data_IF_485639373703
#
_entry.id   IF_485639373703
#
_cell.length_a   1.000
_cell.length_b   1.000
_cell.length_c   1.000
_cell.angle_alpha   90.00
_cell.angle_beta   90.00
_cell.angle_gamma   90.00
#
_symmetry.space_group_name_H-M   'P 1'
#
loop_
_entity.id
_entity.type
_entity.pdbx_description
1 polymer ?
#
# COMPACT_ATOMS: atom_id res chain seq x y z
N UNK A 1 46.86 9.27 -26.91
CA UNK A 1 46.98 8.21 -25.60
C UNK A 1 45.13 8.64 -25.40
N UNK A 2 44.40 7.39 -25.84
CA UNK A 2 43.06 7.37 -26.48
C UNK A 2 42.80 5.88 -25.09
N UNK A 3 42.34 6.55 -24.18
CA UNK A 3 41.53 5.45 -23.17
C UNK A 3 40.19 5.47 -23.10
N UNK A 4 39.59 4.36 -24.33
CA UNK A 4 38.30 3.54 -24.48
C UNK A 4 37.92 3.12 -23.10
N UNK A 5 36.48 3.71 -22.39
CA UNK A 5 35.68 3.52 -21.89
C UNK A 5 34.63 2.30 -21.73
N UNK A 6 34.83 1.36 -21.95
CA UNK A 6 34.22 0.09 -21.53
C UNK A 6 33.10 0.24 -20.78
N UNK A 7 31.70 0.47 -21.45
CA UNK A 7 30.87 0.26 -20.75
C UNK A 7 30.56 -0.74 -20.68
N UNK A 8 29.89 -1.76 -19.27
CA UNK A 8 29.79 -2.72 -18.97
C UNK A 8 28.15 -2.82 -19.19
N UNK A 9 27.82 -3.76 -19.83
CA UNK A 9 26.50 -4.14 -19.71
C UNK A 9 26.13 -5.40 -18.71
N UNK A 10 25.54 -4.67 -17.66
CA UNK A 10 24.93 -5.49 -16.70
C UNK A 10 23.74 -6.10 -17.01
N UNK A 11 23.87 -7.16 -18.04
CA UNK A 11 22.72 -8.58 -18.05
C UNK A 11 22.33 -8.48 -16.61
N UNK A 12 21.36 -8.60 -16.37
CA UNK A 12 20.60 -9.17 -15.48
C UNK A 12 19.86 -10.58 -16.07
N UNK A 13 20.24 -11.37 -15.50
CA UNK A 13 19.96 -12.68 -16.20
C UNK A 13 18.54 -13.11 -15.62
N UNK A 14 17.55 -13.11 -15.93
CA UNK A 14 15.76 -13.12 -15.92
C UNK A 14 16.66 -14.83 -15.03
N UNK A 15 15.81 -14.97 -13.99
CA UNK A 15 16.06 -16.64 -13.65
C UNK A 15 14.51 -17.37 -14.18
N UNK A 16 14.89 -18.62 -14.85
CA UNK A 16 13.94 -19.10 -15.20
C UNK A 16 13.12 -20.05 -14.06
N UNK A 17 11.97 -19.61 -13.78
CA UNK A 17 11.59 -20.20 -12.48
C UNK A 17 11.29 -21.95 -12.80
N UNK A 18 11.65 -22.72 -11.81
CA UNK A 18 11.87 -23.77 -11.47
C UNK A 18 10.17 -24.06 -11.90
N UNK A 19 10.13 -25.29 -12.79
CA UNK A 19 9.42 -25.93 -13.67
C UNK A 19 8.92 -27.39 -12.55
N UNK A 20 6.93 -26.83 -12.42
CA UNK A 20 6.31 -28.25 -12.18
C UNK A 20 5.62 -28.33 -13.37
N UNK A 21 6.10 -29.64 -14.15
CA UNK A 21 5.08 -30.05 -15.49
C UNK A 21 4.12 -30.66 -15.25
N UNK A 22 3.52 -29.99 -15.82
CA UNK A 22 2.11 -29.98 -16.57
C UNK A 22 1.90 -29.73 -17.75
N UNK A 23 2.68 -30.50 -19.06
CA UNK A 23 2.47 -30.65 -20.27
C UNK A 23 1.28 -30.00 -21.00
N UNK A 24 0.65 -29.39 -21.14
CA UNK A 24 0.22 -28.56 -22.78
C UNK A 24 0.49 -28.08 -23.33
N UNK A 25 0.90 -28.53 -24.07
CA UNK A 25 1.10 -28.30 -25.87
C UNK A 25 0.28 -27.18 -26.39
N UNK A 26 0.44 -25.76 -24.92
CA UNK A 26 -0.14 -24.60 -26.06
C UNK A 26 0.71 -24.14 -27.12
N UNK A 27 0.32 -23.82 -28.32
CA UNK A 27 1.41 -22.86 -29.24
C UNK A 27 1.33 -21.65 -28.08
N UNK A 28 2.53 -21.53 -28.32
CA UNK A 28 3.44 -20.48 -27.35
C UNK A 28 2.90 -19.04 -28.44
N UNK A 29 1.98 -18.24 -28.26
CA UNK A 29 1.94 -17.05 -29.10
C UNK A 29 3.05 -16.54 -28.31
N UNK A 30 3.68 -16.06 -29.15
CA UNK A 30 4.86 -15.21 -28.60
C UNK A 30 4.34 -13.91 -28.41
N UNK A 31 4.58 -13.96 -26.99
CA UNK A 31 3.93 -12.43 -26.19
C UNK A 31 5.19 -11.58 -26.85
N UNK A 32 4.33 -10.20 -27.26
CA UNK A 32 5.19 -9.06 -27.26
C UNK A 32 5.56 -8.53 -26.33
N UNK A 33 6.49 -7.34 -26.58
CA UNK A 33 7.33 -6.70 -25.26
C UNK A 33 6.48 -5.90 -24.51
N UNK A 34 6.51 -5.05 -23.30
CA UNK A 34 6.03 -4.25 -22.83
C UNK A 34 6.42 -2.59 -23.66
N UNK A 35 5.19 -2.14 -24.01
CA UNK A 35 5.25 -1.10 -25.20
C UNK A 35 5.60 0.16 -24.31
N UNK A 36 5.86 0.24 -23.42
CA UNK A 36 6.43 1.65 -22.14
C UNK A 36 7.50 0.96 -21.84
N UNK A 37 8.29 -0.14 -21.76
CA UNK A 37 9.90 0.15 -20.87
C UNK A 37 10.84 -0.59 -22.34
N UNK A 38 9.56 -1.17 -23.29
CA UNK A 38 10.63 -2.28 -24.12
C UNK A 38 10.84 -3.74 -23.59
N UNK A 39 10.71 -4.03 -22.59
CA UNK A 39 11.23 -5.32 -21.86
C UNK A 39 10.21 -6.74 -21.75
N UNK A 40 11.00 -8.16 -21.78
CA UNK A 40 10.25 -9.03 -22.33
C UNK A 40 10.01 -9.95 -20.69
N UNK A 41 10.69 -8.97 -20.02
CA UNK A 41 11.02 -10.10 -18.47
C UNK A 41 9.78 -9.89 -17.66
N UNK A 42 8.89 -11.03 -17.48
CA UNK A 42 7.92 -10.97 -16.54
C UNK A 42 8.22 -11.46 -14.92
N UNK A 43 7.73 -10.60 -14.09
CA UNK A 43 7.88 -11.57 -12.49
C UNK A 43 6.01 -11.19 -12.30
N UNK A 44 6.50 -12.48 -11.01
CA UNK A 44 5.37 -12.82 -10.60
C UNK A 44 4.58 -11.06 -10.28
N UNK A 45 4.89 -10.25 -9.43
CA UNK A 45 4.61 -8.86 -9.28
C UNK A 45 4.37 -7.57 -10.43
N UNK A 46 5.17 -8.23 -11.89
CA UNK A 46 5.02 -7.23 -12.70
C UNK A 46 4.63 -8.35 -14.25
N UNK A 47 3.45 -8.51 -13.59
CA UNK A 47 3.56 -9.73 -15.64
C UNK A 47 3.34 -8.70 -16.22
N UNK A 48 3.21 -8.74 -17.73
CA UNK A 48 3.17 -8.62 -18.96
C UNK A 48 1.59 -8.77 -18.73
N UNK A 49 0.79 -8.04 -19.12
CA UNK A 49 -0.67 -7.47 -19.43
C UNK A 49 -1.21 -7.39 -20.65
N UNK A 50 -2.06 -8.43 -21.54
CA UNK A 50 -2.39 -7.64 -23.05
C UNK A 50 -3.34 -6.48 -22.19
N UNK A 51 -3.74 -5.55 -23.62
CA UNK A 51 -4.56 -4.82 -23.31
C UNK A 51 -5.16 -4.19 -24.13
N UNK A 52 -4.60 -3.82 -25.57
CA UNK A 52 -5.22 -4.10 -26.69
C UNK A 52 -5.57 -5.14 -27.53
N UNK A 53 -6.57 -5.04 -27.92
CA UNK A 53 -6.86 -6.66 -29.09
C UNK A 53 -6.91 -5.93 -30.41
N UNK A 54 -7.20 -4.53 -30.74
CA UNK A 54 -6.99 -4.08 -32.22
C UNK A 54 -5.84 -3.45 -32.72
N UNK A 55 -4.66 -3.67 -32.15
CA UNK A 55 -3.42 -3.41 -32.40
C UNK A 55 -2.99 -4.35 -33.23
N UNK A 56 -2.71 -4.54 -34.58
CA UNK A 56 -1.47 -5.70 -35.59
C UNK A 56 -0.63 -5.47 -34.68
N UNK A 57 0.53 -4.63 -34.18
CA UNK A 57 1.74 -4.91 -33.43
C UNK A 57 1.78 -5.85 -32.14
N UNK A 58 2.13 -6.82 -32.51
CA UNK A 58 2.33 -7.43 -30.90
C UNK A 58 2.83 -6.99 -29.72
N UNK A 59 3.67 -5.41 -29.86
CA UNK A 59 4.51 -5.26 -28.95
C UNK A 59 3.37 -3.74 -28.36
N UNK A 60 2.52 -3.70 -29.40
CA UNK A 60 1.56 -2.72 -28.64
C UNK A 60 0.42 -3.18 -28.27
N UNK A 61 0.06 -4.32 -28.17
CA UNK A 61 -0.75 -5.14 -26.95
C UNK A 61 -0.30 -5.38 -25.92
N UNK A 62 1.21 -5.51 -25.28
CA UNK A 62 1.11 -5.87 -24.06
C UNK A 62 1.52 -4.52 -22.75
N UNK A 63 1.53 -4.84 -21.76
CA UNK A 63 2.07 -3.45 -20.72
C UNK A 63 2.46 -4.21 -19.52
N UNK A 64 3.07 -3.88 -19.31
CA UNK A 64 3.67 -4.62 -17.79
C UNK A 64 2.50 -4.11 -16.70
N UNK A 65 2.37 -4.18 -15.41
CA UNK A 65 1.46 -3.89 -14.48
C UNK A 65 1.50 -2.58 -13.65
N UNK A 66 3.32 -2.65 -13.30
CA UNK A 66 3.75 -1.58 -13.03
C UNK A 66 3.72 -0.41 -14.09
N UNK A 67 4.12 -0.66 -15.35
CA UNK A 67 4.01 0.39 -16.61
C UNK A 67 2.86 0.76 -16.52
N UNK A 68 1.37 0.09 -16.62
CA UNK A 68 0.06 0.46 -16.67
C UNK A 68 0.25 1.68 -15.54
N UNK A 69 0.27 0.98 -14.29
CA UNK A 69 0.00 2.24 -12.83
C UNK A 69 0.86 3.10 -12.82
N UNK A 70 2.39 3.21 -13.20
CA UNK A 70 2.30 4.39 -13.64
C UNK A 70 2.36 5.49 -14.79
N UNK A 71 1.57 4.68 -15.81
CA UNK A 71 0.94 5.94 -16.68
C UNK A 71 -0.44 6.11 -16.33
N UNK A 72 -1.02 5.80 -16.07
CA UNK A 72 -2.44 6.15 -15.17
C UNK A 72 -2.17 6.81 -13.77
N UNK A 73 -1.20 6.42 -12.91
CA UNK A 73 -1.01 7.77 -11.84
C UNK A 73 -0.09 8.88 -12.59
N UNK A 74 -0.38 9.28 -13.69
CA UNK A 74 0.28 10.96 -14.33
C UNK A 74 -1.14 11.33 -14.94
N UNK A 75 -2.32 10.41 -15.19
CA UNK A 75 -2.90 11.06 -15.45
C UNK A 75 -3.54 12.41 -14.35
N UNK A 76 -4.71 13.31 -15.46
CA UNK A 76 -4.91 14.15 -14.46
C UNK A 76 -6.25 13.36 -13.85
N UNK A 77 -7.12 13.58 -12.62
CA UNK A 77 -8.21 13.28 -12.03
C UNK A 77 -9.19 13.44 -13.00
N UNK A 78 -10.04 12.35 -13.45
CA UNK A 78 -11.00 12.68 -14.51
C UNK A 78 -12.53 13.09 -13.97
N UNK A 79 -12.50 14.61 -13.92
CA UNK A 79 -13.46 14.78 -13.79
C UNK A 79 -14.64 14.87 -14.35
N UNK A 80 -15.66 14.11 -13.10
CA UNK A 80 -16.98 12.74 -13.35
C UNK A 80 -16.96 12.64 -15.06
N UNK A 81 -16.94 11.54 -15.96
CA UNK A 81 -17.10 11.41 -16.98
C UNK A 81 -18.82 10.99 -17.01
N UNK A 82 -19.69 11.72 -17.92
CA UNK A 82 -21.31 11.40 -17.57
C UNK A 82 -21.34 10.08 -18.29
N UNK A 83 -20.90 9.56 -19.24
CA UNK A 83 -20.34 7.84 -19.79
C UNK A 83 -19.49 7.19 -18.96
N UNK A 84 -19.36 7.81 -17.25
CA UNK A 84 -19.24 6.64 -16.58
C UNK A 84 -20.31 5.46 -16.11
N UNK A 85 -20.64 3.96 -17.33
CA UNK A 85 -21.66 3.85 -16.82
C UNK A 85 -21.49 3.44 -15.53
N UNK A 86 -22.86 3.70 -15.19
CA UNK A 86 -23.48 3.29 -14.19
C UNK A 86 -24.09 2.34 -14.86
N UNK A 87 -23.30 1.33 -14.62
CA UNK A 87 -23.75 -0.47 -14.96
C UNK A 87 -25.15 0.09 -13.86
N UNK A 88 -26.15 0.02 -14.31
CA UNK A 88 -27.72 0.41 -13.42
C UNK A 88 -28.04 -1.29 -12.38
N UNK A 89 -26.71 -1.38 -11.79
CA UNK A 89 -26.97 -2.16 -10.72
C UNK A 89 -27.95 -1.37 -9.56
N UNK A 90 -29.08 -1.44 -9.80
CA UNK A 90 -29.60 -1.16 -8.64
C UNK A 90 -29.48 -2.31 -7.53
N UNK A 91 -27.81 -2.50 -7.39
CA UNK A 91 -27.65 -3.01 -6.18
C UNK A 91 -28.53 -2.36 -4.93
N UNK A 92 -29.69 -3.78 -4.81
CA UNK A 92 -30.52 -3.43 -3.44
C UNK A 92 -29.36 -3.16 -2.27
N UNK A 93 -29.58 -2.03 -1.88
CA UNK A 93 -28.41 -1.49 -0.32
C UNK A 93 -28.82 -2.87 0.60
N UNK A 94 -27.87 -3.57 0.77
CA UNK A 94 -27.81 -4.14 1.99
C UNK A 94 -27.07 -3.49 2.81
N UNK A 95 -27.94 -2.78 4.32
CA UNK A 95 -27.41 -2.10 4.64
C UNK A 95 -25.95 -3.26 5.90
N UNK A 96 -25.81 -4.53 5.47
CA UNK A 96 -24.53 -4.99 5.87
C UNK A 96 -23.76 -5.20 5.24
N UNK A 97 -23.46 -5.27 3.71
CA UNK A 97 -22.86 -5.16 2.75
C UNK A 97 -22.33 -4.04 3.06
N UNK A 98 -20.74 -3.74 3.13
CA UNK A 98 -19.66 -2.68 2.76
C UNK A 98 -19.07 -3.20 1.67
N UNK A 99 -19.88 -2.62 0.55
CA UNK A 99 -19.33 -3.05 -0.95
C UNK A 99 -17.91 -1.97 -0.70
N UNK A 100 -16.76 -3.09 -0.68
CA UNK A 100 -15.88 -2.32 -1.11
C UNK A 100 -15.79 -2.27 -2.77
N UNK A 101 -16.58 -1.17 -3.25
CA UNK A 101 -16.42 -0.72 -4.50
C UNK A 101 -15.57 -0.65 -5.37
N UNK A 102 -15.27 -2.12 -6.43
CA UNK A 102 -14.50 -1.86 -7.09
C UNK A 102 -15.07 -1.20 -8.38
N UNK A 103 -14.00 -0.17 -8.29
CA UNK A 103 -14.73 1.20 -9.55
C UNK A 103 -13.84 0.58 -11.07
N UNK A 104 -14.75 0.48 -11.81
CA UNK A 104 -14.22 -0.01 -13.01
C UNK A 104 -14.32 0.95 -14.52
N UNK A 105 -13.18 1.87 -14.16
CA UNK A 105 -12.62 2.62 -15.33
C UNK A 105 -12.53 1.95 -16.91
N UNK A 106 -13.32 2.77 -17.83
CA UNK A 106 -12.81 2.35 -19.26
C UNK A 106 -12.04 3.55 -19.83
N UNK A 107 -11.08 2.91 -20.42
CA UNK A 107 -9.74 3.54 -21.49
C UNK A 107 -10.37 3.27 -22.37
N UNK A 108 -9.01 3.61 -23.71
CA UNK A 108 -9.45 3.76 -24.91
C UNK A 108 -7.59 3.69 -25.90
N UNK A 109 -7.61 2.86 -26.07
CA UNK A 109 -5.98 2.89 -27.12
C UNK A 109 -5.73 4.09 -27.89
N UNK A 110 -5.21 4.53 -27.70
CA UNK A 110 -5.19 6.00 -28.35
C UNK A 110 -4.83 5.64 -29.93
N UNK A 111 -4.26 4.23 -30.11
CA UNK A 111 -4.42 3.86 -31.72
C UNK A 111 -5.57 2.98 -32.45
N UNK A 112 -6.12 1.65 -31.57
CA UNK A 112 -6.69 1.48 -32.03
C UNK A 112 -8.33 1.73 -31.64
N UNK A 113 -8.57 2.90 -30.80
CA UNK A 113 -9.74 2.97 -29.58
C UNK A 113 -10.41 1.85 -29.24
N UNK A 114 -9.25 0.40 -29.12
CA UNK A 114 -10.17 -0.67 -28.57
C UNK A 114 -10.22 -0.17 -26.74
N UNK A 115 -11.46 -0.26 -26.56
CA UNK A 115 -11.59 -0.02 -25.10
C UNK A 115 -11.10 -1.02 -24.07
N UNK A 116 -10.10 -0.63 -22.91
CA UNK A 116 -10.04 -2.23 -21.68
C UNK A 116 -10.62 -1.38 -20.23
N UNK A 117 -10.75 -2.45 -19.48
CA UNK A 117 -11.49 -1.94 -18.53
C UNK A 117 -10.45 -1.80 -17.73
N UNK A 118 -9.90 -0.82 -16.26
CA UNK A 118 -9.12 -0.61 -15.11
C UNK A 118 -10.15 -0.73 -14.11
N UNK A 119 -9.65 -2.32 -13.52
CA UNK A 119 -10.38 -2.53 -12.06
C UNK A 119 -9.57 -1.52 -10.82
N UNK A 120 -10.11 -0.55 -10.24
CA UNK A 120 -9.55 0.09 -9.14
C UNK A 120 -9.83 -0.85 -7.76
N UNK A 121 -9.26 -1.46 -7.50
CA UNK A 121 -9.26 -1.92 -6.27
C UNK A 121 -8.59 -0.96 -5.11
N UNK A 122 -9.24 -0.32 -3.55
CA UNK A 122 -8.32 0.00 -2.92
C UNK A 122 -7.45 -0.57 -2.15
N UNK A 123 -6.47 -0.13 -1.40
CA UNK A 123 -5.52 -0.74 -1.13
C UNK A 123 -5.79 -0.94 -0.05
N UNK A 124 -6.14 -2.14 0.61
CA UNK A 124 -6.44 -2.21 2.20
C UNK A 124 -5.01 -1.42 2.86
N UNK A 125 -5.13 -0.73 4.37
CA UNK A 125 -4.38 0.02 4.75
C UNK A 125 -3.33 -0.97 5.36
N UNK A 126 -3.39 -1.69 6.25
CA UNK A 126 -2.22 -3.15 6.37
C UNK A 126 -1.29 -3.63 5.26
N UNK A 127 -2.17 -3.94 3.97
CA UNK A 127 -1.37 -3.94 3.11
C UNK A 127 -0.51 -3.00 2.28
N UNK A 128 -0.70 -1.88 2.94
CA UNK A 128 0.18 -0.56 2.05
C UNK A 128 0.92 -0.75 3.27
N UNK A 129 0.79 -0.52 4.67
CA UNK A 129 1.94 0.02 5.42
C UNK A 129 2.85 -1.59 5.53
N UNK A 130 2.50 -2.23 5.49
CA UNK A 130 3.81 -4.06 5.09
C UNK A 130 4.02 -3.79 3.77
N UNK A 131 3.77 -3.10 2.71
CA UNK A 131 4.80 -3.14 1.19
C UNK A 131 5.83 -2.11 1.57
N UNK A 132 5.17 -1.12 2.35
CA UNK A 132 6.77 -0.04 2.38
C UNK A 132 7.81 -0.37 3.74
N UNK A 133 8.81 -0.76 3.38
CA UNK A 133 9.58 -1.13 4.88
C UNK A 133 9.94 0.24 5.37
N UNK A 134 9.81 0.89 5.21
CA UNK A 134 10.10 2.21 6.13
C UNK A 134 9.37 2.16 6.90
N UNK A 135 7.67 2.46 6.37
CA UNK A 135 7.12 2.55 7.30
C UNK A 135 6.12 1.36 8.34
N UNK A 136 6.61 0.06 7.87
CA UNK A 136 6.02 -1.23 8.88
C UNK A 136 7.41 -1.06 9.71
N UNK A 137 8.56 -0.19 9.70
CA UNK A 137 9.30 -0.43 10.80
C UNK A 137 9.16 0.81 11.72
N UNK A 138 9.00 1.96 10.99
CA UNK A 138 7.74 3.07 11.99
C UNK A 138 6.75 2.31 13.27
N UNK A 139 5.72 1.64 12.32
CA UNK A 139 4.26 1.58 13.20
C UNK A 139 5.05 0.06 14.22
N UNK A 140 6.39 -0.57 14.15
CA UNK A 140 6.82 -1.59 15.05
C UNK A 140 7.34 -0.95 15.83
N UNK A 141 8.13 0.01 15.89
CA UNK A 141 8.67 0.96 16.68
C UNK A 141 8.28 1.75 17.76
N UNK A 142 6.64 2.10 17.22
CA UNK A 142 5.62 2.63 18.09
C UNK A 142 4.86 1.30 18.78
N UNK A 143 4.64 0.45 17.84
CA UNK A 143 3.97 -0.56 18.80
C UNK A 143 5.04 -0.81 20.40
N UNK A 144 6.00 -1.12 19.69
CA UNK A 144 7.13 -1.75 20.69
C UNK A 144 7.28 -0.66 22.03
N UNK A 145 7.11 0.90 21.32
CA UNK A 145 7.22 1.88 23.05
C UNK A 145 6.48 1.97 23.25
N UNK A 146 5.33 1.91 22.76
CA UNK A 146 3.75 1.99 23.49
C UNK A 146 3.20 0.82 24.67
N UNK A 147 4.01 -0.53 23.91
CA UNK A 147 3.97 -1.87 24.76
C UNK A 147 4.93 -1.79 26.20
N UNK A 148 6.10 -1.21 25.80
CA UNK A 148 6.53 -0.43 27.09
C UNK A 148 6.50 0.86 28.17
N UNK A 149 5.82 1.47 27.68
CA UNK A 149 5.17 2.54 28.26
C UNK A 149 3.94 1.45 29.26
N UNK A 150 3.17 1.03 28.64
CA UNK A 150 2.37 0.00 28.50
C UNK A 150 2.54 -1.18 29.99
N UNK A 151 3.82 -1.50 29.97
CA UNK A 151 4.52 -2.93 30.55
C UNK A 151 4.90 -1.98 32.18
N UNK A 152 5.52 -0.65 32.21
CA UNK A 152 5.62 0.30 33.31
C UNK A 152 4.61 0.56 33.91
N UNK A 153 3.55 1.32 33.32
CA UNK A 153 2.45 1.08 34.01
C UNK A 153 2.16 0.63 34.67
N UNK A 154 1.77 -0.79 34.09
CA UNK A 154 1.41 -2.00 34.98
C UNK A 154 2.31 -2.67 36.35
N UNK A 155 3.41 -2.22 36.13
CA UNK A 155 4.47 -3.04 36.94
C UNK A 155 4.38 -1.49 37.77
N UNK A 156 4.38 -0.75 37.61
CA UNK A 156 3.86 0.92 38.72
C UNK A 156 2.56 0.26 39.55
N UNK A 157 1.44 -0.22 38.45
CA UNK A 157 0.58 -0.28 39.66
C UNK A 157 0.44 -1.62 40.37
N UNK A 158 0.95 -2.83 40.21
CA UNK A 158 1.20 -3.82 40.53
C UNK A 158 2.06 -3.34 42.15
N UNK A 159 3.28 -2.75 41.83
CA UNK A 159 3.85 -2.54 42.88
C UNK A 159 3.22 -2.04 44.14
N UNK A 160 2.59 -0.80 43.58
CA UNK A 160 1.69 0.18 44.75
C UNK A 160 0.57 -0.81 45.13
N UNK A 161 0.04 -1.30 44.25
CA UNK A 161 -1.17 -2.18 45.03
C UNK A 161 -0.54 -3.15 45.87
N UNK A 162 0.24 -4.01 45.55
CA UNK A 162 0.98 -5.20 46.22
C UNK A 162 2.16 -5.34 47.10
N UNK A 163 2.99 -4.32 47.55
CA UNK A 163 4.47 -4.48 47.36
C UNK A 163 4.64 -3.40 48.20
N UNK A 164 4.18 -1.94 47.89
CA UNK A 164 4.71 -0.63 48.84
C UNK A 164 3.35 -1.13 49.65
N UNK A 165 3.02 -0.30 50.84
CA UNK A 165 2.09 0.16 51.26
C UNK A 165 1.68 2.01 51.31
N UNK A 166 3.01 2.45 51.16
CA UNK A 166 2.86 3.67 50.47
C UNK A 166 2.89 3.98 49.56
N UNK A 167 2.02 5.01 49.50
CA UNK A 167 2.07 6.10 47.76
C UNK A 167 3.09 6.32 47.38
N UNK A 168 4.11 5.91 46.34
CA UNK A 168 4.79 6.91 45.61
C UNK A 168 4.69 8.41 45.42
N UNK A 169 5.30 9.42 45.71
CA UNK A 169 4.83 10.41 45.06
C UNK A 169 5.94 10.98 44.27
N UNK A 170 5.67 11.87 43.28
CA UNK A 170 7.10 12.46 42.86
C UNK A 170 6.85 13.96 43.12
N UNK A 171 7.61 15.06 43.44
CA UNK A 171 7.85 15.86 43.41
C UNK A 171 8.43 16.17 42.56
N UNK A 172 7.48 17.30 41.84
CA UNK A 172 7.71 17.67 40.44
C UNK A 172 8.44 19.54 40.48
N UNK A 173 9.61 19.74 40.21
CA UNK A 173 9.79 20.91 40.36
C UNK A 173 9.49 21.74 38.97
N UNK A 174 8.58 22.72 39.06
CA UNK A 174 8.16 23.74 37.90
C UNK A 174 9.12 25.03 37.97
N UNK A 175 9.48 25.81 36.83
CA UNK A 175 10.51 26.52 36.87
C UNK A 175 10.06 28.06 37.78
N UNK A 176 8.93 27.99 38.16
CA UNK A 176 8.21 29.01 38.92
C UNK A 176 8.29 28.74 40.35
N UNK A 177 9.42 27.73 41.07
CA UNK A 177 9.63 27.45 42.51
C UNK A 177 8.47 26.84 43.18
N UNK A 178 7.01 26.78 42.46
CA UNK A 178 6.21 25.70 42.88
C UNK A 178 6.69 24.10 42.67
N UNK A 179 6.67 23.48 43.97
CA UNK A 179 6.31 22.08 43.77
C UNK A 179 5.16 21.09 44.18
N UNK A 180 4.83 20.37 43.11
CA UNK A 180 3.33 19.43 43.38
C UNK A 180 3.68 17.87 43.05
N UNK A 181 3.27 17.81 44.16
CA UNK A 181 3.08 16.18 44.44
C UNK A 181 2.28 15.41 43.54
N UNK A 182 3.00 14.64 42.46
CA UNK A 182 1.80 13.73 41.96
C UNK A 182 1.96 12.50 42.12
N UNK A 183 1.25 11.76 42.15
CA UNK A 183 1.02 10.39 42.51
C UNK A 183 1.51 9.15 40.97
N UNK A 184 1.88 8.42 41.28
CA UNK A 184 2.85 7.98 40.35
C UNK A 184 1.73 7.06 39.21
N UNK A 185 0.30 6.56 39.76
CA UNK A 185 -0.96 6.15 38.87
C UNK A 185 -1.13 6.98 38.25
N UNK A 186 -1.37 8.47 38.77
CA UNK A 186 -1.86 9.10 37.69
C UNK A 186 -1.24 9.95 36.72
N UNK A 187 0.23 10.09 37.41
CA UNK A 187 1.09 10.21 36.13
C UNK A 187 0.96 8.65 34.96
N UNK A 188 0.91 8.06 35.50
CA UNK A 188 1.13 6.68 34.60
C UNK A 188 0.10 6.65 34.17
N UNK A 189 -1.27 7.01 34.44
CA UNK A 189 -2.63 7.24 33.67
C UNK A 189 -2.55 8.29 32.78
N UNK A 190 -1.91 9.63 33.01
CA UNK A 190 -1.66 10.48 31.85
C UNK A 190 -0.50 10.15 31.11
N UNK A 191 0.53 9.62 31.36
CA UNK A 191 1.17 8.96 29.88
C UNK A 191 0.84 8.20 28.91
N UNK A 192 0.05 7.28 29.54
CA UNK A 192 -0.80 6.21 28.51
C UNK A 192 -2.33 7.22 27.86
N UNK A 193 -2.19 8.05 28.20
CA UNK A 193 -3.53 8.65 27.40
C UNK A 193 -3.06 9.59 26.26
N UNK A 194 -1.67 9.90 26.57
CA UNK A 194 -0.96 10.46 25.71
C UNK A 194 -0.39 9.67 24.55
N UNK A 195 0.15 9.12 24.75
CA UNK A 195 0.62 7.52 24.02
C UNK A 195 -0.87 7.00 23.29
N UNK A 196 -1.94 7.22 23.65
CA UNK A 196 -3.05 6.43 23.30
C UNK A 196 -3.12 7.43 22.23
N UNK A 197 -3.36 8.84 22.55
CA UNK A 197 -3.97 9.94 21.68
C UNK A 197 -2.84 9.97 20.54
N UNK A 198 -1.43 9.96 21.01
CA UNK A 198 -0.49 10.30 19.10
C UNK A 198 -0.67 8.55 18.82
N UNK A 199 -0.71 7.27 19.23
CA UNK A 199 -1.20 6.43 18.35
C UNK A 199 -2.52 6.60 17.27
N UNK A 200 -3.42 6.99 18.22
CA UNK A 200 -5.02 7.42 17.38
C UNK A 200 -4.87 8.44 16.46
N UNK A 201 -3.96 9.68 16.62
CA UNK A 201 -3.54 10.47 15.40
C UNK A 201 -2.46 9.82 14.12
N UNK A 202 -1.70 9.11 14.68
CA UNK A 202 -1.07 8.68 13.86
C UNK A 202 -1.98 7.72 13.21
N UNK A 203 -2.81 6.66 13.21
CA UNK A 203 -3.91 5.87 12.37
C UNK A 203 -4.33 7.22 11.43
N UNK A 204 -4.91 8.39 12.31
CA UNK A 204 -5.66 8.75 11.42
C UNK A 204 -4.91 9.68 10.26
N UNK A 205 -4.02 9.99 10.30
CA UNK A 205 -2.35 10.82 9.51
C UNK A 205 -2.44 9.48 8.57
N UNK A 206 -2.14 8.00 8.68
CA UNK A 206 -1.79 6.83 7.56
C UNK A 206 -3.24 6.86 7.36
N UNK A 207 -4.32 6.71 7.57
CA UNK A 207 -5.99 6.47 6.71
C UNK A 207 -6.28 7.59 5.95
N UNK A 208 -5.58 8.92 6.03
CA UNK A 208 -5.92 9.91 5.60
C UNK A 208 -4.55 10.20 3.89
N UNK A 209 -3.68 9.63 4.49
CA UNK A 209 -2.80 9.43 3.71
C UNK A 209 -2.46 8.44 2.29
N UNK A 210 -2.99 7.17 2.78
CA UNK A 210 -3.87 5.98 2.39
C UNK A 210 -4.73 5.78 1.53
N UNK A 211 -5.93 6.97 2.21
CA UNK A 211 -7.39 7.03 1.41
C UNK A 211 -7.34 7.18 0.00
N UNK A 212 -5.79 7.34 -0.65
CA UNK A 212 -5.73 7.95 -1.97
C UNK A 212 -5.45 6.83 -2.78
N UNK A 213 -4.77 5.86 -2.37
CA UNK A 213 -4.02 4.84 -2.86
C UNK A 213 -4.80 3.38 -3.08
N UNK A 214 -4.71 3.49 -4.41
CA UNK A 214 -5.07 2.34 -5.30
C UNK A 214 -4.26 1.82 -6.06
N UNK A 215 -4.63 0.06 -6.01
CA UNK A 215 -4.55 -0.85 -6.54
C UNK A 215 -5.08 -0.96 -8.00
N UNK A 216 -4.33 -0.57 -9.24
CA UNK A 216 -5.21 -1.39 -10.23
C UNK A 216 -4.75 -2.72 -10.60
N UNK A 217 -6.18 -2.82 -11.59
CA UNK A 217 -5.71 -4.26 -11.97
C UNK A 217 -6.76 -4.03 -13.40
N UNK A 218 -5.79 -4.77 -14.86
CA UNK A 218 -6.30 -4.25 -15.93
C UNK A 218 -6.46 -5.28 -16.42
N UNK A 219 -8.41 -5.88 -16.93
CA UNK A 219 -8.34 -6.58 -17.80
C UNK A 219 -8.65 -5.91 -18.93
N UNK A 220 -8.10 -6.97 -20.17
CA UNK A 220 -8.83 -6.78 -21.64
C UNK A 220 -10.51 -6.62 -21.58
N UNK A 221 -11.40 -5.82 -22.04
CA UNK A 221 -12.15 -5.62 -22.04
C UNK A 221 -12.67 -7.31 -23.18
N UNK A 222 -13.76 -7.72 -23.10
CA UNK A 222 -14.07 -9.26 -23.89
C UNK A 222 -14.97 -8.74 -24.73
#
# INVERSE_FOLDING_TARGET
MSTSEDSATNKEICMPGIHLEQQKEKVEHKKGRCWCCWETCETRENALIRVCRGCKDPDLQFIHQQCIDAYLSKLPPREHDPDDLGMNNQQHWDPNHVPRQERAVRFSCSRCKDAYIVYEKPVALVTAVMHDAYLSRAVLLLLLSTLVVFLSCSYSWYYETFVVPQKLMFDVWLPFGHSFQLGLTFFAGLMLCLCYFLCVFTYYLLKDFFKSEVSRHVKAAM
#
